data_IF_413229668669
#
_entry.id   IF_413229668669
#
_cell.length_a   1.000
_cell.length_b   1.000
_cell.length_c   1.000
_cell.angle_alpha   90.00
_cell.angle_beta   90.00
_cell.angle_gamma   90.00
#
_symmetry.space_group_name_H-M   'P 1'
#
loop_
_entity.id
_entity.type
_entity.pdbx_description
1 polymer ?
#
# COMPACT_ATOMS: atom_id res chain seq x y z
N UNK A 1 10.40 12.39 12.14
CA UNK A 1 9.41 11.73 11.22
C UNK A 1 7.69 11.45 11.50
N UNK A 2 6.80 11.88 10.90
CA UNK A 2 5.59 11.97 10.67
C UNK A 2 4.90 10.69 11.12
N UNK A 3 4.01 10.94 12.04
CA UNK A 3 2.96 9.92 12.95
C UNK A 3 2.37 9.19 12.22
N UNK A 4 1.74 9.87 10.97
CA UNK A 4 0.78 8.85 10.02
C UNK A 4 1.51 8.11 9.39
N UNK A 5 3.55 8.13 9.20
CA UNK A 5 3.77 7.53 8.43
C UNK A 5 3.86 6.26 9.28
N UNK A 6 4.38 6.23 10.63
CA UNK A 6 4.42 4.94 11.20
C UNK A 6 3.66 4.65 12.23
N UNK A 7 2.66 4.66 11.53
CA UNK A 7 1.17 3.95 12.02
C UNK A 7 1.31 3.58 10.08
N UNK A 8 0.99 4.09 9.51
CA UNK A 8 1.34 3.09 7.93
C UNK A 8 1.61 2.06 8.08
N UNK A 9 3.10 1.69 8.43
CA UNK A 9 3.97 0.96 8.60
C UNK A 9 3.81 0.01 9.94
N UNK A 10 3.11 0.51 10.69
CA UNK A 10 2.73 -0.15 11.92
C UNK A 10 1.45 -1.25 11.71
N UNK A 11 0.59 -0.59 11.21
CA UNK A 11 -0.59 -1.23 10.32
C UNK A 11 -0.43 -2.25 9.58
N UNK A 12 0.68 -2.15 8.56
CA UNK A 12 1.16 -3.24 7.80
C UNK A 12 1.91 -4.51 8.70
N UNK A 13 2.77 -4.07 9.56
CA UNK A 13 3.29 -5.18 10.47
C UNK A 13 2.52 -6.21 11.28
N UNK A 14 1.32 -5.50 11.37
CA UNK A 14 0.34 -5.97 12.26
C UNK A 14 -0.60 -6.97 11.68
N UNK A 15 -0.52 -6.98 10.70
CA UNK A 15 -1.61 -7.42 9.45
C UNK A 15 -0.60 -9.00 9.28
N UNK A 16 -0.18 -8.63 9.15
CA UNK A 16 0.93 -9.97 8.47
C UNK A 16 0.80 -11.33 9.60
N UNK A 17 0.76 -11.01 10.63
CA UNK A 17 -0.31 -12.25 11.66
C UNK A 17 -0.98 -12.96 10.83
N UNK A 18 -1.91 -11.78 10.28
CA UNK A 18 -3.37 -12.23 10.99
C UNK A 18 -4.23 -12.35 9.45
N UNK A 19 -4.07 -12.09 8.16
CA UNK A 19 -4.48 -12.25 7.03
C UNK A 19 -4.03 -12.78 5.30
N UNK A 20 -3.17 -13.60 6.12
CA UNK A 20 -2.79 -14.17 4.87
C UNK A 20 -3.48 -15.21 4.31
N UNK A 21 -4.46 -15.56 4.73
CA UNK A 21 -5.42 -16.53 4.29
C UNK A 21 -6.96 -16.24 3.11
N UNK A 22 -7.02 -14.79 3.49
CA UNK A 22 -8.43 -13.99 2.89
C UNK A 22 -7.62 -12.66 2.12
N UNK A 23 -6.75 -13.12 1.24
CA UNK A 23 -6.25 -11.85 0.19
C UNK A 23 -6.55 -12.06 -0.99
N UNK A 24 -7.04 -11.49 -1.61
CA UNK A 24 -6.97 -11.80 -3.38
C UNK A 24 -6.21 -12.31 -4.24
N UNK A 25 -6.28 -12.79 -5.02
CA UNK A 25 -4.85 -13.53 -5.78
C UNK A 25 -4.18 -12.63 -6.56
N UNK A 26 -4.33 -11.52 -6.72
CA UNK A 26 -4.15 -10.18 -7.31
C UNK A 26 -2.78 -9.57 -6.09
N UNK A 27 -3.37 -9.64 -4.95
CA UNK A 27 -2.43 -9.25 -3.68
C UNK A 27 -1.54 -10.68 -3.84
N UNK A 28 -1.81 -11.51 -3.69
CA UNK A 28 -0.92 -12.68 -3.49
C UNK A 28 0.38 -12.53 -4.62
N UNK A 29 -0.39 -11.97 -6.07
CA UNK A 29 0.58 -12.23 -7.14
C UNK A 29 1.69 -10.95 -6.93
N UNK A 30 1.54 -10.01 -6.07
CA UNK A 30 2.11 -8.66 -5.72
C UNK A 30 3.56 -9.62 -4.84
N UNK A 31 2.70 -9.99 -3.79
CA UNK A 31 3.67 -10.43 -2.94
C UNK A 31 5.05 -11.27 -3.46
N UNK A 32 4.15 -12.39 -3.94
CA UNK A 32 5.06 -13.07 -4.40
C UNK A 32 6.37 -12.46 -5.39
N UNK A 33 5.91 -11.81 -6.25
CA UNK A 33 6.77 -10.88 -7.03
C UNK A 33 7.44 -10.08 -6.01
N UNK A 34 7.19 -9.38 -5.27
CA UNK A 34 8.34 -8.16 -4.20
C UNK A 34 9.19 -9.42 -3.50
N UNK A 35 8.47 -10.82 -2.97
CA UNK A 35 9.49 -11.26 -2.27
C UNK A 35 10.23 -11.95 -2.95
N UNK A 36 9.84 -12.08 -4.19
CA UNK A 36 10.77 -12.87 -5.09
C UNK A 36 12.43 -11.90 -5.74
N UNK A 37 11.96 -10.42 -5.40
CA UNK A 37 13.04 -9.62 -5.42
C UNK A 37 13.72 -9.43 -4.16
N UNK A 38 13.88 -9.88 -2.50
CA UNK A 38 14.19 -9.88 -1.59
C UNK A 38 13.40 -9.45 -0.54
N UNK A 39 11.91 -8.45 -0.94
CA UNK A 39 11.47 -7.81 -0.06
C UNK A 39 10.98 -8.47 0.88
N UNK A 40 10.54 -8.12 2.18
CA UNK A 40 9.71 -8.14 3.35
C UNK A 40 7.86 -8.12 3.02
N UNK A 41 7.64 -8.55 2.92
CA UNK A 41 6.33 -8.63 2.04
C UNK A 41 4.89 -8.66 3.47
N UNK A 42 3.84 -8.15 3.55
CA UNK A 42 2.64 -7.79 4.33
C UNK A 42 1.55 -7.94 3.53
N UNK A 43 0.39 -8.59 3.77
CA UNK A 43 -0.51 -7.99 3.35
C UNK A 43 -1.80 -7.87 3.85
N UNK A 44 -2.50 -6.91 3.80
CA UNK A 44 -3.67 -6.16 3.99
C UNK A 44 -5.08 -6.66 3.92
N UNK A 45 -6.15 -6.84 4.33
CA UNK A 45 -7.45 -6.98 3.71
C UNK A 45 -7.85 -5.59 4.01
N UNK A 46 -9.01 -5.60 2.72
CA UNK A 46 -9.83 -3.66 2.52
C UNK A 46 -10.54 -3.45 3.69
N UNK A 47 -10.63 -4.43 4.91
CA UNK A 47 -11.53 -4.40 5.75
C UNK A 47 -10.54 -3.56 6.86
N UNK A 48 -9.50 -3.91 6.94
CA UNK A 48 -8.24 -3.09 7.63
C UNK A 48 -7.86 -1.97 7.33
N UNK A 49 -7.75 -1.93 6.29
CA UNK A 49 -7.75 -0.37 5.46
C UNK A 49 -8.82 0.63 5.58
N UNK A 50 -9.75 -0.03 5.21
CA UNK A 50 -11.20 1.21 5.28
C UNK A 50 -11.17 1.43 6.67
N UNK A 51 -10.72 0.33 7.86
CA UNK A 51 -10.85 1.23 9.14
C UNK A 51 -9.76 2.23 9.75
N UNK A 52 -8.78 1.94 8.91
CA UNK A 52 -7.60 2.92 8.84
C UNK A 52 -7.83 4.46 8.42
N UNK A 53 -8.42 4.31 6.74
CA UNK A 53 -9.04 5.16 5.87
C UNK A 53 -9.98 6.14 7.45
N UNK A 54 -10.97 5.38 7.76
CA UNK A 54 -12.18 6.26 8.39
C UNK A 54 -11.40 6.89 9.59
N UNK A 55 -10.51 6.45 10.21
CA UNK A 55 -10.09 6.92 11.17
C UNK A 55 -9.21 8.49 10.62
N UNK A 56 -8.68 8.34 9.53
CA UNK A 56 -8.36 9.48 8.96
C UNK A 56 -9.44 10.69 8.48
N UNK A 57 -10.41 10.25 8.21
CA UNK A 57 -11.75 11.33 7.85
C UNK A 57 -11.53 11.26 6.53
N UNK A 58 -10.99 10.10 5.66
CA UNK A 58 -11.63 9.63 3.99
C UNK A 58 -11.92 9.03 4.62
N UNK A 59 -12.96 8.40 2.79
CA UNK A 59 -13.89 6.99 2.53
C UNK A 59 -13.29 7.18 1.63
N UNK A 60 -12.62 5.40 1.64
CA UNK A 60 -12.10 4.79 0.10
C UNK A 60 -12.70 3.55 -0.10
N UNK A 61 -13.25 2.90 -0.71
CA UNK A 61 -13.43 1.46 -0.97
C UNK A 61 -11.91 0.81 -1.28
N UNK A 62 -11.73 0.41 -0.40
CA UNK A 62 -10.43 -0.01 -0.66
C UNK A 62 -10.12 -1.74 -0.86
N UNK A 63 -9.67 -2.29 -1.74
CA UNK A 63 -9.74 -3.98 -2.00
C UNK A 63 -9.09 -4.59 -0.69
N UNK A 64 -7.61 -4.43 -0.87
CA UNK A 64 -6.70 -4.70 -0.46
C UNK A 64 -5.35 -4.05 -0.35
N UNK A 65 -4.33 -4.35 0.20
CA UNK A 65 -3.31 -3.71 0.44
C UNK A 65 -2.06 -4.82 0.33
N UNK A 66 -0.75 -4.44 -0.41
CA UNK A 66 0.35 -5.17 0.05
C UNK A 66 1.57 -3.87 -0.15
N UNK A 67 2.30 -4.50 1.23
CA UNK A 67 3.11 -3.53 1.28
C UNK A 67 3.98 -4.19 1.91
N UNK A 68 5.85 -3.76 1.49
CA UNK A 68 7.38 -4.34 0.91
C UNK A 68 8.36 -3.53 1.42
N UNK A 69 8.89 -3.90 2.15
CA UNK A 69 10.44 -3.05 2.53
C UNK A 69 11.91 -4.53 1.90
N UNK A 70 12.37 -2.94 1.77
CA UNK A 70 13.98 -4.00 1.82
C UNK A 70 15.26 -3.15 1.55
N UNK A 71 15.55 -2.67 2.71
CA UNK A 71 16.20 -1.57 2.95
C UNK A 71 15.83 -0.33 3.58
N UNK A 72 16.66 0.90 2.50
CA UNK A 72 15.78 1.66 2.21
C UNK A 72 14.65 1.75 0.97
N UNK A 73 14.75 0.92 0.47
CA UNK A 73 13.46 0.80 -0.28
C UNK A 73 12.01 0.22 0.23
N UNK A 74 10.88 0.93 -0.50
CA UNK A 74 10.00 0.61 0.34
C UNK A 74 8.67 0.92 -0.90
N UNK A 75 7.20 0.02 -0.55
CA UNK A 75 6.31 0.18 -1.58
C UNK A 75 5.40 -0.08 -1.01
N UNK A 76 4.10 0.13 -1.52
CA UNK A 76 2.92 -0.43 -1.40
C UNK A 76 1.90 0.09 -2.64
N UNK A 77 1.11 -1.52 -2.53
CA UNK A 77 0.46 -1.28 -3.59
C UNK A 77 -0.96 -1.48 -2.83
N UNK A 78 -2.01 -0.35 -3.13
CA UNK A 78 -3.38 -0.93 -3.06
C UNK A 78 -4.36 -0.60 -3.82
N UNK A 79 -4.97 -1.62 -4.13
CA UNK A 79 -6.14 -1.86 -4.94
C UNK A 79 -7.82 -1.68 -4.54
N UNK A 80 -8.52 -0.92 -5.61
CA UNK A 80 -9.50 0.00 -5.49
C UNK A 80 -10.47 -0.80 -5.78
N UNK A 81 -12.04 -0.63 -5.69
CA UNK A 81 -13.36 -0.93 -6.42
C UNK A 81 -13.29 0.18 -7.63
N UNK A 82 -13.14 1.16 -7.45
CA UNK A 82 -13.08 1.92 -8.94
C UNK A 82 -11.98 2.79 -9.15
N UNK A 83 -12.00 3.41 -9.88
CA UNK A 83 -10.42 3.89 -10.70
C UNK A 83 -10.48 5.76 -9.99
N UNK A 84 -12.06 6.12 -9.85
CA UNK A 84 -12.19 7.46 -9.21
C UNK A 84 -11.71 7.56 -7.54
N UNK A 85 -11.47 6.46 -6.89
CA UNK A 85 -11.23 6.39 -5.89
C UNK A 85 -9.51 6.08 -5.89
N UNK A 86 -8.97 5.77 -6.86
CA UNK A 86 -8.07 5.30 -6.86
C UNK A 86 -6.69 6.91 -7.06
N UNK A 87 -7.54 7.48 -7.60
CA UNK A 87 -7.44 8.52 -8.06
C UNK A 87 -7.25 9.78 -7.36
N UNK A 88 -7.69 9.35 -6.44
CA UNK A 88 -8.41 10.79 -5.40
C UNK A 88 -7.05 10.28 -4.32
N UNK A 89 -6.96 8.82 -3.97
CA UNK A 89 -6.06 7.97 -2.88
C UNK A 89 -5.15 8.45 -3.48
N UNK A 90 -4.36 8.84 -4.53
CA UNK A 90 -3.05 8.72 -5.25
C UNK A 90 -2.41 10.14 -5.08
N UNK A 91 -3.58 11.52 -5.90
CA UNK A 91 -3.55 12.75 -5.31
C UNK A 91 -3.21 12.82 -3.87
N UNK A 92 -4.24 11.82 -3.17
CA UNK A 92 -3.70 12.78 -1.54
C UNK A 92 -2.37 12.18 -1.06
N UNK A 93 -1.88 10.73 -1.44
CA UNK A 93 -0.44 10.15 -1.09
C UNK A 93 0.46 11.55 -2.15
N UNK A 94 0.26 11.65 -3.04
CA UNK A 94 1.43 12.91 -3.50
C UNK A 94 1.52 13.72 -2.81
N UNK A 95 0.67 14.49 -2.08
CA UNK A 95 0.79 15.83 -1.33
C UNK A 95 1.57 15.74 -0.23
N UNK A 96 1.87 14.45 0.64
CA UNK A 96 2.78 13.91 1.42
C UNK A 96 4.13 13.52 1.07
N UNK A 97 3.98 12.65 -0.07
CA UNK A 97 5.25 11.89 -0.64
C UNK A 97 6.21 12.58 -0.87
N UNK A 98 6.42 13.37 -1.16
CA UNK A 98 7.01 14.42 -2.02
C UNK A 98 8.46 14.89 -0.99
N UNK A 99 7.66 14.87 0.64
CA UNK A 99 8.24 15.18 1.21
C UNK A 99 9.22 14.41 2.66
N UNK A 100 8.78 13.18 2.12
CA UNK A 100 9.86 11.88 2.39
C UNK A 100 10.54 11.22 1.36
N UNK A 101 10.30 11.78 0.28
CA UNK A 101 10.81 11.55 -0.78
C UNK A 101 10.17 9.89 -1.39
N UNK A 102 9.45 9.90 -1.06
CA UNK A 102 8.26 8.62 -2.07
C UNK A 102 7.59 9.78 -3.30
N UNK A 103 6.85 8.30 -3.70
CA UNK A 103 6.34 8.73 -4.92
C UNK A 103 4.70 7.65 -4.85
N UNK A 104 3.97 8.74 -5.75
CA UNK A 104 2.41 7.62 -5.96
C UNK A 104 2.27 7.59 -7.57
N UNK A 105 1.97 6.54 -7.83
CA UNK A 105 1.35 6.39 -9.00
C UNK A 105 -0.06 5.65 -9.26
N UNK A 106 -1.06 5.88 -10.19
CA UNK A 106 -2.12 5.48 -10.57
C UNK A 106 -1.61 4.77 -11.23
N UNK A 107 -2.56 3.73 -11.48
CA UNK A 107 -2.44 3.14 -12.64
C UNK A 107 -4.10 2.32 -12.94
N UNK A 108 -5.30 2.82 -13.23
CA UNK A 108 -6.43 2.20 -13.64
C UNK A 108 -6.85 2.20 -11.82
N UNK A 109 -7.20 1.01 -10.98
CA UNK A 109 -7.81 0.77 -9.88
C UNK A 109 -6.74 0.44 -8.56
N UNK A 110 -5.52 0.67 -9.70
CA UNK A 110 -4.45 0.29 -7.86
C UNK A 110 -3.68 1.23 -7.88
N UNK A 111 -3.02 1.96 -6.52
CA UNK A 111 -1.93 3.00 -6.13
C UNK A 111 -0.84 1.94 -6.20
N UNK A 112 0.10 3.02 -6.37
CA UNK A 112 1.90 2.60 -6.20
C UNK A 112 2.33 3.72 -5.03
N UNK A 113 2.59 3.24 -4.11
CA UNK A 113 3.00 4.19 -3.24
C UNK A 113 4.42 4.05 -2.71
N UNK A 114 5.61 4.89 -2.91
CA UNK A 114 6.46 3.52 -2.18
C UNK A 114 8.27 4.89 -2.86
N UNK A 115 8.88 4.40 -2.62
CA UNK A 115 10.62 4.71 -3.32
C UNK A 115 10.36 4.52 -5.01
N UNK A 116 10.83 5.46 -5.70
CA UNK A 116 11.18 5.00 -6.87
C UNK A 116 11.38 3.49 -7.09
N UNK A 117 12.37 3.02 -6.77
CA UNK A 117 12.56 1.31 -7.27
C UNK A 117 11.84 0.23 -6.53
N UNK A 118 11.20 1.12 -5.13
CA UNK A 118 10.23 0.12 -4.83
C UNK A 118 9.07 -0.20 -5.76
N UNK A 119 8.17 1.04 -5.94
CA UNK A 119 7.23 1.32 -7.57
C UNK A 119 7.83 0.73 -8.49
N UNK A 120 9.21 0.19 -9.32
CA UNK A 120 9.82 -0.51 -10.61
C UNK A 120 9.35 -1.70 -9.48
N UNK A 121 10.23 -1.98 -8.65
CA UNK A 121 9.89 -3.64 -8.35
C UNK A 121 8.75 -4.00 -8.36
N UNK A 122 7.68 -3.77 -8.13
CA UNK A 122 6.60 -3.56 -7.62
C UNK A 122 6.01 -3.92 -9.29
N UNK A 123 6.25 -3.39 -10.25
CA UNK A 123 5.77 -3.50 -11.41
C UNK A 123 5.98 -4.57 -12.51
#
# INVERSE_FOLDING_TARGET
MNKKVISIVAIIALVAILGVCLVACNADSFAKKLEGKGYTVETMSGEELDAYTEELGVDFDIKWGVGGQKGTDMVAIYAFENADDAESFGALLNLGASYLGYEAEVKGKLVYFGTEQGIKDAK
#
